data_IF_736991813170
#
_entry.id   IF_736991813170
#
_cell.length_a   1.000
_cell.length_b   1.000
_cell.length_c   1.000
_cell.angle_alpha   90.00
_cell.angle_beta   90.00
_cell.angle_gamma   90.00
#
_symmetry.space_group_name_H-M   'P 1'
#
loop_
_entity.id
_entity.type
_entity.pdbx_description
1 polymer ?
#
# COMPACT_ATOMS: atom_id res chain seq x y z
N UNK A 1 -3.40 29.68 17.20
CA UNK A 1 -4.38 29.06 18.21
C UNK A 1 -3.90 27.85 18.12
N UNK A 2 -4.40 26.93 19.25
CA UNK A 2 -4.61 25.63 18.96
C UNK A 2 -5.85 25.06 18.40
N UNK A 3 -6.24 24.94 17.56
CA UNK A 3 -7.46 24.16 17.03
C UNK A 3 -7.74 23.06 17.85
N UNK A 4 -8.22 22.82 18.89
CA UNK A 4 -8.98 21.26 19.74
C UNK A 4 -9.84 20.98 18.89
N UNK A 5 -9.08 20.19 17.66
CA UNK A 5 -9.99 19.50 16.94
C UNK A 5 -11.18 18.71 17.52
N UNK A 6 -11.70 18.27 16.64
CA UNK A 6 -13.18 17.53 16.66
C UNK A 6 -12.91 16.03 16.80
N UNK A 7 -13.61 15.20 17.76
CA UNK A 7 -12.91 13.80 17.15
C UNK A 7 -14.44 13.42 16.67
N UNK A 8 -13.50 12.94 15.39
CA UNK A 8 -14.53 12.70 14.01
C UNK A 8 -14.75 11.12 14.03
N UNK A 9 -14.16 10.38 14.98
CA UNK A 9 -13.94 8.71 15.09
C UNK A 9 -14.57 8.17 16.45
N UNK A 10 -15.81 6.96 16.81
CA UNK A 10 -15.73 6.74 18.06
C UNK A 10 -14.67 5.41 18.83
N UNK A 11 -14.72 6.17 19.87
CA UNK A 11 -12.86 5.46 19.94
C UNK A 11 -13.55 4.18 20.67
N UNK A 12 -14.68 3.68 20.42
CA UNK A 12 -15.17 2.12 20.66
C UNK A 12 -15.30 1.65 19.64
N UNK A 13 -15.55 1.90 18.69
CA UNK A 13 -16.20 1.07 17.31
C UNK A 13 -15.52 1.71 15.64
N UNK A 14 -14.82 2.91 15.76
CA UNK A 14 -14.03 3.43 14.52
C UNK A 14 -15.01 4.03 13.88
N UNK A 15 -16.03 4.13 14.19
CA UNK A 15 -17.16 4.20 13.07
C UNK A 15 -16.86 6.14 13.37
N UNK A 16 -17.59 6.94 12.44
CA UNK A 16 -17.70 8.02 11.71
C UNK A 16 -19.12 8.57 13.49
N UNK A 17 -18.34 9.52 14.16
CA UNK A 17 -19.12 10.46 14.96
C UNK A 17 -19.79 11.74 14.37
N UNK A 18 -20.92 12.03 14.85
CA UNK A 18 -21.65 13.20 14.08
C UNK A 18 -21.64 14.24 15.17
N UNK A 19 -21.76 15.60 15.34
CA UNK A 19 -21.98 16.34 16.16
C UNK A 19 -23.91 16.44 16.18
N UNK A 20 -24.00 16.51 17.15
CA UNK A 20 -26.08 15.81 18.33
C UNK A 20 -26.04 17.74 18.96
N UNK A 21 -25.73 18.43 18.55
CA UNK A 21 -25.59 19.82 18.97
C UNK A 21 -24.97 20.81 19.42
N UNK A 22 -25.45 21.94 18.54
CA UNK A 22 -24.51 22.97 18.43
C UNK A 22 -25.32 23.99 20.06
N UNK A 23 -24.41 24.69 20.14
CA UNK A 23 -24.71 25.71 21.42
C UNK A 23 -24.18 27.15 21.17
N UNK A 24 -24.91 28.23 20.87
CA UNK A 24 -24.59 29.61 21.08
C UNK A 24 -23.70 29.75 22.55
N UNK A 25 -22.50 30.55 22.07
CA UNK A 25 -22.13 30.85 23.76
C UNK A 25 -22.46 32.46 24.12
N UNK A 26 -22.93 33.59 23.69
CA UNK A 26 -23.24 34.27 23.91
C UNK A 26 -25.05 34.14 24.21
N UNK A 27 -25.97 33.31 23.39
CA UNK A 27 -27.29 33.85 23.76
C UNK A 27 -27.76 32.40 24.70
N UNK A 28 -26.80 30.98 24.53
CA UNK A 28 -27.68 29.98 25.35
C UNK A 28 -28.18 28.93 24.66
N UNK A 29 -28.77 29.21 22.67
CA UNK A 29 -29.46 28.94 22.13
C UNK A 29 -28.94 27.08 21.78
N UNK A 30 -29.85 26.55 22.35
CA UNK A 30 -29.00 24.91 21.73
C UNK A 30 -29.92 24.71 20.46
N UNK A 31 -29.23 23.99 19.58
CA UNK A 31 -30.06 23.56 18.09
C UNK A 31 -29.59 21.84 18.40
N UNK A 32 -30.17 21.08 18.71
CA UNK A 32 -30.13 19.34 18.24
C UNK A 32 -30.35 19.13 16.94
N UNK A 33 -29.50 18.47 16.56
CA UNK A 33 -30.18 17.72 14.98
C UNK A 33 -28.37 17.10 14.83
N UNK A 34 -28.62 15.83 14.18
CA UNK A 34 -27.33 15.28 13.26
C UNK A 34 -27.07 15.86 12.37
N UNK A 35 -25.86 16.53 12.85
CA UNK A 35 -24.91 17.80 12.18
C UNK A 35 -23.50 16.80 11.40
N UNK A 36 -23.83 16.62 9.78
CA UNK A 36 -22.34 16.14 9.57
C UNK A 36 -21.08 16.88 9.80
N UNK A 37 -20.01 15.83 10.36
CA UNK A 37 -18.48 16.90 10.24
C UNK A 37 -18.05 16.97 8.81
N UNK A 38 -17.89 17.88 8.82
CA UNK A 38 -17.34 18.43 7.47
C UNK A 38 -16.01 17.69 6.98
N UNK A 39 -15.55 18.31 5.70
CA UNK A 39 -14.46 16.88 5.53
C UNK A 39 -13.12 17.94 6.17
N UNK A 40 -13.35 19.05 6.54
CA UNK A 40 -11.92 19.35 6.71
C UNK A 40 -11.42 19.27 8.45
N UNK A 41 -12.87 19.07 8.83
CA UNK A 41 -12.76 18.33 10.02
C UNK A 41 -12.43 16.98 10.30
N UNK A 42 -12.12 15.93 9.30
CA UNK A 42 -11.48 15.30 9.15
C UNK A 42 -10.73 14.66 8.55
N UNK A 43 -9.68 16.55 8.33
CA UNK A 43 -8.30 15.92 8.13
C UNK A 43 -7.08 15.76 9.32
N UNK A 44 -6.19 14.72 8.97
CA UNK A 44 -4.90 14.69 10.15
C UNK A 44 -5.20 15.90 10.71
N UNK A 45 -4.07 15.88 11.43
CA UNK A 45 -2.72 17.15 12.30
C UNK A 45 -1.85 17.38 10.58
N UNK A 46 -1.21 16.33 10.15
CA UNK A 46 -0.23 16.46 9.10
C UNK A 46 -0.77 17.26 7.82
N UNK A 47 -1.72 16.76 7.55
CA UNK A 47 -2.89 17.58 6.27
C UNK A 47 -3.03 19.02 6.42
N UNK A 48 -3.76 19.02 7.98
CA UNK A 48 -4.33 20.46 7.98
C UNK A 48 -3.06 21.29 8.59
N UNK A 49 -2.23 20.63 9.15
CA UNK A 49 -0.82 21.52 8.76
C UNK A 49 0.03 22.05 7.32
N UNK A 50 -0.61 20.64 6.77
CA UNK A 50 -0.31 21.09 5.14
C UNK A 50 -0.67 21.75 4.27
N UNK A 51 -2.39 21.93 4.60
CA UNK A 51 -3.37 22.73 4.24
C UNK A 51 -2.88 24.47 4.39
N UNK A 52 -2.78 24.48 5.55
CA UNK A 52 -2.60 25.83 6.16
C UNK A 52 -1.12 26.60 5.31
N UNK A 53 -0.26 25.55 5.48
CA UNK A 53 1.14 25.93 4.94
C UNK A 53 0.68 26.29 3.14
N UNK A 54 -0.06 25.03 2.06
CA UNK A 54 -0.35 26.03 1.45
C UNK A 54 -0.85 26.90 0.76
N UNK A 55 -1.90 27.32 1.61
CA UNK A 55 -2.42 28.40 1.61
C UNK A 55 -1.83 29.42 1.84
N UNK A 56 -0.83 29.70 3.28
CA UNK A 56 -0.31 30.71 3.48
C UNK A 56 1.49 31.10 1.96
N UNK A 57 1.10 29.64 1.46
CA UNK A 57 2.40 30.27 0.21
C UNK A 57 1.23 30.27 -0.93
N UNK A 58 -0.04 30.50 -0.89
CA UNK A 58 -0.84 31.18 -1.63
C UNK A 58 -0.72 29.93 -3.30
N UNK A 59 -0.44 29.03 -2.68
CA UNK A 59 -0.58 27.41 -3.57
C UNK A 59 0.73 27.25 -4.26
N UNK A 60 1.54 28.01 -3.77
CA UNK A 60 3.08 27.74 -4.66
C UNK A 60 3.76 26.66 -4.04
N UNK A 61 3.62 25.44 -4.79
CA UNK A 61 4.30 24.58 -4.11
C UNK A 61 6.26 24.76 -3.80
N UNK A 62 6.82 25.08 -5.23
CA UNK A 62 7.95 25.52 -4.76
C UNK A 62 8.37 26.13 -3.46
N UNK A 63 7.97 27.37 -3.38
CA UNK A 63 7.72 28.06 -2.31
C UNK A 63 7.51 27.49 -0.64
N UNK A 64 6.08 26.86 -0.59
CA UNK A 64 5.81 25.67 0.36
C UNK A 64 7.18 24.37 0.73
N UNK A 65 8.33 24.20 -0.22
CA UNK A 65 9.23 23.32 -0.17
C UNK A 65 10.62 24.13 0.32
N UNK A 66 10.87 25.53 0.35
CA UNK A 66 11.62 25.80 0.98
C UNK A 66 11.31 26.07 2.44
N UNK A 67 10.40 26.30 2.20
CA UNK A 67 9.64 26.27 4.06
C UNK A 67 9.75 25.44 4.81
N UNK A 68 8.76 23.86 4.17
CA UNK A 68 8.88 22.45 5.11
C UNK A 68 10.30 22.00 4.83
N UNK A 69 10.99 22.07 4.04
CA UNK A 69 12.06 21.19 3.78
C UNK A 69 12.04 20.15 2.71
N UNK A 70 11.34 19.89 2.31
CA UNK A 70 10.98 18.33 1.64
C UNK A 70 10.94 18.12 0.09
N UNK A 71 11.11 17.09 -0.51
CA UNK A 71 11.48 17.20 -1.98
C UNK A 71 10.26 18.01 -2.93
N UNK A 72 9.99 18.23 -3.92
CA UNK A 72 8.76 18.26 -4.95
C UNK A 72 8.07 17.19 -5.19
N UNK A 73 8.52 16.24 -5.13
CA UNK A 73 7.89 15.10 -5.43
C UNK A 73 7.14 14.50 -4.46
N UNK A 74 7.59 14.83 -2.91
CA UNK A 74 6.89 14.34 -1.69
C UNK A 74 5.70 15.48 -1.39
N UNK A 75 5.82 16.86 -1.79
CA UNK A 75 4.87 18.07 -1.09
C UNK A 75 3.93 18.32 -2.47
N UNK A 76 4.39 17.12 -4.25
CA UNK A 76 3.25 17.07 -5.14
C UNK A 76 2.29 15.83 -4.42
N UNK A 77 2.87 15.17 -3.64
CA UNK A 77 2.42 13.78 -3.04
C UNK A 77 1.26 14.25 -2.00
N UNK A 78 1.86 14.84 -0.90
CA UNK A 78 0.87 15.49 0.01
C UNK A 78 0.10 16.19 -0.50
N UNK A 79 -0.04 17.01 -1.52
CA UNK A 79 -1.37 17.63 -2.16
C UNK A 79 -2.36 16.82 -3.00
N UNK A 80 -1.80 15.59 -3.76
CA UNK A 80 -2.90 14.70 -4.02
C UNK A 80 -3.36 14.04 -2.67
N UNK A 81 -2.93 13.98 -1.89
CA UNK A 81 -3.40 13.08 -0.89
C UNK A 81 -4.13 14.32 -0.03
N UNK A 82 -4.26 15.52 -0.17
CA UNK A 82 -4.76 16.13 0.86
C UNK A 82 -6.19 16.56 -0.23
N UNK A 83 -6.20 16.25 -1.18
CA UNK A 83 -7.27 16.44 -2.54
C UNK A 83 -8.06 15.53 -2.65
N UNK A 84 -7.92 14.44 -2.27
CA UNK A 84 -8.51 13.18 -1.73
C UNK A 84 -9.08 13.23 -0.42
N UNK A 85 -8.24 13.79 0.39
CA UNK A 85 -9.15 13.84 1.42
C UNK A 85 -10.45 14.67 1.68
N UNK A 86 -10.10 16.08 1.01
CA UNK A 86 -11.23 16.92 0.81
C UNK A 86 -12.36 16.29 -0.17
N UNK A 87 -12.12 15.24 -0.72
CA UNK A 87 -13.33 14.84 -1.69
C UNK A 87 -12.91 15.90 -2.93
N UNK A 88 -12.29 16.51 -3.39
CA UNK A 88 -11.60 17.10 -4.53
C UNK A 88 -11.00 16.21 -5.83
N UNK A 89 -10.80 15.20 -5.42
CA UNK A 89 -9.96 14.52 -6.31
C UNK A 89 -10.40 12.86 -6.28
N UNK A 90 -10.64 12.54 -6.99
CA UNK A 90 -11.22 10.87 -6.90
C UNK A 90 -9.89 10.23 -6.28
N UNK A 91 -9.97 9.36 -5.35
CA UNK A 91 -8.76 7.99 -5.22
C UNK A 91 -8.33 8.14 -6.66
N UNK A 92 -7.00 7.54 -6.55
CA UNK A 92 -6.96 7.33 -8.00
C UNK A 92 -7.37 5.87 -8.25
N UNK A 93 -8.54 5.78 -9.03
CA UNK A 93 -8.72 4.48 -9.32
C UNK A 93 -7.99 3.70 -10.31
N UNK A 94 -7.74 2.80 -9.90
CA UNK A 94 -6.80 1.82 -11.19
C UNK A 94 -7.87 2.17 -12.64
N UNK A 95 -7.09 2.67 -13.52
CA UNK A 95 -7.94 2.84 -14.61
C UNK A 95 -9.31 1.98 -15.24
N UNK A 96 -10.44 2.17 -15.56
CA UNK A 96 -11.23 1.03 -15.50
C UNK A 96 -10.28 -0.05 -16.88
N UNK A 97 -10.33 -1.03 -16.65
CA UNK A 97 -9.22 -1.93 -17.13
C UNK A 97 -10.91 -2.61 -18.29
N UNK A 98 -10.33 -2.04 -19.31
CA UNK A 98 -10.84 -3.26 -20.53
C UNK A 98 -10.83 -4.53 -19.79
N UNK A 99 -12.42 -5.37 -20.26
CA UNK A 99 -12.18 -6.30 -18.93
C UNK A 99 -11.66 -7.62 -19.86
N UNK A 100 -10.50 -7.75 -19.26
CA UNK A 100 -9.64 -8.89 -19.58
C UNK A 100 -10.61 -10.77 -19.57
N UNK A 101 -11.23 -11.01 -20.39
CA UNK A 101 -11.45 -12.36 -20.69
C UNK A 101 -10.66 -13.47 -19.91
N UNK A 102 -10.49 -13.81 -18.44
CA UNK A 102 -10.03 -14.74 -17.88
C UNK A 102 -10.22 -16.21 -18.12
N UNK A 103 -11.76 -16.28 -18.70
CA UNK A 103 -12.66 -17.34 -18.39
C UNK A 103 -11.67 -18.89 -19.06
N UNK A 104 -10.74 -18.10 -20.07
CA UNK A 104 -10.03 -19.33 -20.84
C UNK A 104 -9.16 -19.41 -20.38
N UNK A 105 -8.80 -19.12 -19.37
CA UNK A 105 -6.86 -18.69 -18.55
C UNK A 105 -7.21 -20.49 -18.24
N UNK A 106 -6.01 -21.49 -17.90
CA UNK A 106 -5.63 -22.66 -16.94
C UNK A 106 -5.14 -21.64 -16.21
N UNK A 107 -5.73 -22.18 -14.77
CA UNK A 107 -5.25 -22.24 -13.16
C UNK A 107 -5.00 -23.49 -13.02
N UNK A 108 -3.81 -23.90 -12.33
CA UNK A 108 -3.67 -25.39 -11.72
C UNK A 108 -3.42 -24.95 -10.48
N UNK A 109 -4.41 -24.38 -9.55
CA UNK A 109 -4.00 -24.34 -7.90
C UNK A 109 -3.54 -25.42 -7.17
N UNK A 110 -3.62 -26.10 -7.71
CA UNK A 110 -3.02 -27.52 -7.00
C UNK A 110 -2.10 -28.15 -7.88
N UNK A 111 -1.13 -27.23 -8.35
CA UNK A 111 0.28 -27.63 -8.68
C UNK A 111 1.44 -27.71 -8.26
N UNK A 112 0.73 -27.41 -6.54
CA UNK A 112 1.65 -27.06 -5.24
C UNK A 112 2.71 -25.35 -5.81
N UNK A 113 2.90 -24.70 -6.89
CA UNK A 113 3.74 -23.60 -7.04
C UNK A 113 2.74 -22.36 -6.15
N UNK A 114 3.66 -21.40 -5.84
CA UNK A 114 2.98 -20.05 -5.43
C UNK A 114 2.28 -19.26 -6.19
N UNK A 115 3.20 -18.90 -7.66
CA UNK A 115 2.75 -18.76 -9.08
C UNK A 115 1.71 -18.92 -9.28
N UNK A 116 0.92 -20.10 -9.54
CA UNK A 116 -0.04 -20.99 -9.65
C UNK A 116 -1.91 -20.22 -8.65
N UNK A 117 -1.01 -20.52 -7.24
CA UNK A 117 -1.98 -19.93 -6.36
C UNK A 117 -2.75 -18.60 -6.03
N UNK A 118 -1.40 -17.70 -6.64
CA UNK A 118 -1.68 -16.22 -6.63
C UNK A 118 -2.54 -15.79 -7.53
N UNK A 119 -2.20 -16.29 -8.91
CA UNK A 119 -3.23 -16.47 -10.30
C UNK A 119 -4.49 -16.56 -9.83
N UNK A 120 -4.54 -17.91 -9.75
CA UNK A 120 -5.76 -18.21 -9.54
C UNK A 120 -6.77 -17.37 -8.69
N UNK A 121 -6.32 -16.83 -7.46
CA UNK A 121 -7.34 -15.90 -6.21
C UNK A 121 -7.02 -14.91 -6.90
N UNK A 122 -6.88 -14.29 -8.02
CA UNK A 122 -6.67 -13.27 -8.38
C UNK A 122 -7.55 -12.87 -9.57
N UNK A 123 -8.05 -14.26 -10.12
CA UNK A 123 -8.56 -13.98 -11.33
C UNK A 123 -10.23 -14.17 -10.63
N UNK A 124 -10.59 -15.45 -9.20
CA UNK A 124 -10.86 -15.46 -8.51
C UNK A 124 -12.05 -14.23 -7.92
N UNK A 125 -10.84 -13.12 -8.14
CA UNK A 125 -11.18 -11.91 -7.75
C UNK A 125 -12.33 -10.94 -9.16
N UNK A 126 -11.94 -11.03 -10.37
CA UNK A 126 -12.46 -10.62 -11.54
C UNK A 126 -11.02 -10.31 -11.98
N UNK A 127 -9.97 -10.93 -11.55
CA UNK A 127 -8.84 -10.01 -12.17
C UNK A 127 -8.21 -9.11 -12.00
N UNK A 128 -8.77 -8.47 -10.78
CA UNK A 128 -8.40 -7.31 -10.04
C UNK A 128 -8.43 -7.04 -8.67
N UNK A 129 -7.74 -6.75 -7.65
CA UNK A 129 -8.31 -6.97 -5.99
C UNK A 129 -7.46 -5.74 -5.17
N UNK A 130 -7.85 -5.10 -4.31
CA UNK A 130 -7.22 -4.54 -3.77
C UNK A 130 -6.31 -5.31 -2.15
N UNK A 131 -5.48 -5.44 -2.26
CA UNK A 131 -4.22 -5.55 -1.19
C UNK A 131 -3.57 -4.94 -0.08
N UNK A 132 -4.41 -4.93 1.11
CA UNK A 132 -4.14 -4.50 2.43
C UNK A 132 -2.64 -4.85 3.10
N UNK A 133 -1.53 -4.57 3.42
CA UNK A 133 -1.13 -4.34 4.28
C UNK A 133 -1.27 -4.60 6.17
N UNK A 134 -0.81 -4.99 6.97
CA UNK A 134 -1.08 -4.66 8.42
C UNK A 134 -0.80 -3.44 8.87
N UNK A 135 -0.62 -2.71 8.13
CA UNK A 135 0.22 -1.06 8.48
C UNK A 135 -1.02 -0.12 7.63
N UNK A 136 -2.25 -1.03 6.84
CA UNK A 136 -3.19 -0.45 6.33
C UNK A 136 -3.01 0.44 4.99
N UNK A 137 -1.63 0.29 5.05
CA UNK A 137 -0.85 0.52 3.56
C UNK A 137 -1.67 -0.82 2.01
N UNK A 138 -2.77 0.61 1.13
CA UNK A 138 -3.34 -0.66 0.24
C UNK A 138 -2.45 -0.44 -0.95
N UNK A 139 -2.39 -1.53 -1.89
CA UNK A 139 -1.71 -1.92 -2.98
C UNK A 139 -3.15 -2.43 -4.11
N UNK A 140 -3.03 -1.96 -5.01
CA UNK A 140 -3.96 -2.53 -6.16
C UNK A 140 -3.08 -3.32 -7.19
N UNK A 141 -3.77 -4.58 -7.19
CA UNK A 141 -3.72 -5.78 -7.73
C UNK A 141 -4.10 -5.66 -9.26
N UNK A 142 -3.74 -6.03 -10.52
CA UNK A 142 -4.50 -6.43 -11.27
C UNK A 142 -4.10 -7.79 -12.15
N UNK A 143 -4.58 -8.36 -13.04
CA UNK A 143 -3.86 -9.31 -14.04
C UNK A 143 -3.43 -8.23 -15.58
N UNK A 144 -2.22 -8.45 -16.28
CA UNK A 144 -1.89 -8.13 -16.94
C UNK A 144 -2.29 -8.75 -18.18
N UNK A 145 -1.79 -10.22 -18.08
CA UNK A 145 -1.84 -11.39 -19.29
C UNK A 145 -1.62 -12.56 -18.47
N UNK A 146 -1.82 -13.73 -19.37
CA UNK A 146 -1.65 -15.23 -18.30
C UNK A 146 -0.48 -15.49 -17.55
N UNK A 147 0.91 -14.78 -17.83
CA UNK A 147 1.99 -14.31 -16.96
C UNK A 147 2.36 -13.51 -16.06
N UNK A 148 1.94 -12.33 -16.70
CA UNK A 148 1.90 -11.15 -15.69
C UNK A 148 0.88 -10.54 -14.99
N UNK A 149 1.26 -9.74 -13.78
CA UNK A 149 0.34 -8.85 -13.02
C UNK A 149 0.95 -7.45 -13.30
N UNK A 150 -0.04 -6.35 -12.73
CA UNK A 150 0.42 -5.08 -12.46
C UNK A 150 0.21 -4.95 -10.77
N UNK A 151 1.06 -3.93 -10.44
CA UNK A 151 0.73 -3.54 -8.76
C UNK A 151 0.64 -1.81 -8.48
N UNK A 152 0.19 -1.10 -8.22
CA UNK A 152 -0.21 0.31 -8.51
C UNK A 152 1.47 1.08 -8.32
N UNK A 153 2.47 0.34 -7.63
CA UNK A 153 3.86 0.95 -6.71
C UNK A 153 4.42 0.27 -7.19
N UNK A 154 4.48 -0.53 -8.13
CA UNK A 154 6.19 -1.98 -8.49
C UNK A 154 5.50 -1.84 -10.28
N UNK A 155 6.52 -2.42 -11.05
CA UNK A 155 6.35 -2.42 -12.66
C UNK A 155 5.70 -4.04 -12.86
N UNK A 156 5.43 -3.97 -14.35
CA UNK A 156 4.69 -5.42 -14.18
C UNK A 156 5.97 -6.48 -14.04
N UNK A 157 5.12 -7.66 -13.06
CA UNK A 157 6.07 -9.07 -12.67
C UNK A 157 4.94 -9.87 -13.75
N UNK A 158 6.27 -11.09 -13.73
CA UNK A 158 5.76 -12.15 -13.81
C UNK A 158 5.71 -13.00 -12.47
N UNK A 159 3.90 -14.31 -12.62
CA UNK A 159 3.57 -14.29 -11.75
C UNK A 159 4.87 -15.46 -10.92
N UNK A 160 5.91 -15.96 -11.64
CA UNK A 160 7.09 -16.76 -10.96
C UNK A 160 7.96 -16.35 -10.28
N UNK A 161 7.77 -14.77 -9.61
CA UNK A 161 8.56 -13.71 -8.87
C UNK A 161 7.96 -14.97 -7.16
N UNK A 162 6.97 -14.89 -7.33
CA UNK A 162 6.51 -15.39 -5.98
C UNK A 162 7.23 -17.10 -5.75
N UNK A 163 7.52 -17.85 -6.98
CA UNK A 163 8.07 -18.74 -6.40
C UNK A 163 9.41 -18.83 -6.06
N UNK A 164 9.89 -17.55 -6.89
CA UNK A 164 11.51 -17.41 -5.93
C UNK A 164 11.46 -17.11 -4.51
N UNK A 165 10.32 -16.63 -4.06
CA UNK A 165 10.29 -16.13 -2.81
C UNK A 165 9.86 -17.29 -2.16
N UNK A 166 9.52 -17.93 -2.38
CA UNK A 166 8.55 -19.55 -1.78
C UNK A 166 9.92 -20.21 -1.92
N UNK A 167 10.60 -20.31 -2.77
CA UNK A 167 11.95 -21.16 -2.72
C UNK A 167 12.85 -20.80 -1.79
N UNK A 168 12.96 -19.22 -1.32
CA UNK A 168 13.82 -18.88 -0.59
C UNK A 168 13.37 -18.96 0.54
N UNK A 169 12.38 -18.96 1.03
CA UNK A 169 11.44 -19.24 2.61
C UNK A 169 11.87 -21.04 2.87
N UNK A 170 11.38 -21.84 1.69
CA UNK A 170 11.62 -23.37 2.03
C UNK A 170 12.69 -23.82 1.93
N UNK A 171 14.38 -22.67 1.42
CA UNK A 171 15.51 -23.31 1.68
C UNK A 171 16.24 -22.91 2.88
N UNK A 172 15.09 -22.38 3.83
CA UNK A 172 15.53 -21.41 5.29
C UNK A 172 14.79 -22.03 6.53
N UNK A 173 14.24 -23.33 5.67
CA UNK A 173 13.32 -23.82 6.60
C UNK A 173 11.85 -23.01 6.96
N UNK A 174 11.00 -22.74 5.71
CA UNK A 174 10.29 -21.81 5.75
C UNK A 174 10.26 -20.22 6.18
N UNK A 175 11.52 -19.74 6.63
CA UNK A 175 11.30 -18.66 7.10
C UNK A 175 12.40 -17.39 6.78
N UNK A 176 12.43 -16.58 6.03
CA UNK A 176 13.73 -15.66 5.54
C UNK A 176 13.58 -14.11 6.01
N UNK A 177 14.55 -13.33 6.31
CA UNK A 177 14.28 -11.95 6.31
C UNK A 177 13.77 -11.58 5.06
N UNK A 178 12.99 -10.02 5.08
CA UNK A 178 12.76 -9.57 4.09
C UNK A 178 14.25 -8.94 3.32
N UNK A 179 15.14 -8.38 4.08
CA UNK A 179 15.59 -7.37 3.23
C UNK A 179 15.94 -5.93 3.10
N UNK A 180 16.25 -5.32 2.62
CA UNK A 180 16.56 -3.91 2.12
C UNK A 180 17.09 -3.83 0.59
N UNK A 181 16.46 -4.19 -0.41
CA UNK A 181 16.72 -4.06 -1.42
C UNK A 181 17.33 -2.53 -2.06
N UNK A 182 17.15 -1.19 -1.69
CA UNK A 182 18.05 -0.30 -1.83
C UNK A 182 19.76 -0.31 -1.84
N UNK A 183 20.02 -1.95 -0.69
CA UNK A 183 21.09 -2.21 -1.12
C UNK A 183 21.81 -2.85 -1.91
N UNK A 184 23.35 -2.95 -2.43
CA UNK A 184 23.69 -3.74 -3.61
C UNK A 184 23.86 -5.68 -3.31
N UNK A 185 22.90 -6.23 -4.44
CA UNK A 185 23.03 -7.75 -3.91
C UNK A 185 24.47 -8.05 -3.14
N UNK A 186 24.54 -8.83 -1.99
CA UNK A 186 25.46 -9.23 -1.36
C UNK A 186 25.77 -8.40 -0.18
N UNK A 187 25.37 -7.08 0.07
CA UNK A 187 25.39 -6.03 1.57
C UNK A 187 24.59 -6.74 2.16
N UNK A 188 25.25 -6.53 3.52
CA UNK A 188 24.28 -6.96 4.78
C UNK A 188 23.27 -6.16 4.48
N UNK A 189 21.78 -7.47 4.80
CA UNK A 189 20.61 -6.82 4.24
C UNK A 189 19.84 -6.67 3.50
N UNK A 190 21.27 -7.55 2.21
CA UNK A 190 20.94 -7.82 0.44
C UNK A 190 21.30 -9.15 0.41
N UNK A 191 21.48 -9.87 1.29
CA UNK A 191 22.29 -11.40 1.17
C UNK A 191 21.66 -12.23 -0.17
N UNK A 192 21.67 -13.39 -0.77
CA UNK A 192 20.94 -14.46 -1.69
C UNK A 192 20.04 -14.71 -0.37
N UNK A 193 20.15 -15.16 0.75
CA UNK A 193 19.29 -15.70 1.48
C UNK A 193 18.30 -14.90 2.27
N UNK A 194 17.84 -13.59 1.76
CA UNK A 194 17.12 -12.48 1.90
C UNK A 194 15.95 -12.57 0.96
N UNK A 195 15.05 -11.91 1.13
CA UNK A 195 13.45 -12.32 -0.21
C UNK A 195 14.01 -11.02 -0.88
N UNK A 196 14.49 -9.78 -0.77
CA UNK A 196 15.18 -8.83 -1.73
C UNK A 196 16.13 -9.31 -2.36
N UNK A 197 17.02 -9.38 -1.72
CA UNK A 197 18.42 -10.66 -2.62
C UNK A 197 18.22 -11.75 -3.31
N UNK A 198 16.74 -12.61 -3.46
CA UNK A 198 17.06 -13.44 -3.96
C UNK A 198 16.08 -12.94 -5.10
N UNK A 199 15.13 -12.12 -4.64
CA UNK A 199 14.58 -11.48 -6.07
C UNK A 199 15.64 -10.95 -7.23
N UNK A 200 16.56 -10.08 -6.51
CA UNK A 200 17.65 -9.72 -7.06
C UNK A 200 18.56 -10.69 -8.20
N UNK A 201 18.70 -12.05 -7.65
CA UNK A 201 19.79 -12.61 -8.34
C UNK A 201 18.77 -13.54 -9.05
N UNK A 202 17.76 -14.29 -8.60
CA UNK A 202 16.87 -15.47 -9.00
C UNK A 202 15.85 -14.99 -10.14
N UNK A 203 15.51 -13.79 -9.77
CA UNK A 203 14.36 -12.83 -11.01
C UNK A 203 14.73 -12.22 -11.77
N UNK A 204 15.73 -11.25 -11.40
CA UNK A 204 16.61 -10.15 -11.79
C UNK A 204 17.79 -10.54 -12.70
N UNK A 205 18.71 -11.47 -12.36
CA UNK A 205 19.81 -12.19 -12.91
C UNK A 205 21.08 -11.05 -12.37
N UNK A 206 20.52 -10.34 -11.42
CA UNK A 206 21.74 -9.55 -10.86
C UNK A 206 23.27 -10.06 -10.27
N UNK A 207 24.48 -9.29 -10.63
CA UNK A 207 25.51 -10.19 -9.92
C UNK A 207 25.61 -9.26 -8.72
N UNK A 208 26.57 -10.14 -8.00
CA UNK A 208 27.07 -9.39 -6.54
C UNK A 208 27.12 -8.09 -6.41
N UNK A 209 27.25 -7.04 -5.93
CA UNK A 209 27.37 -5.50 -6.05
C UNK A 209 26.82 -4.66 -6.91
N UNK A 210 25.49 -5.44 -7.71
CA UNK A 210 24.57 -4.62 -8.77
C UNK A 210 23.61 -3.84 -7.64
N UNK A 211 23.11 -2.99 -8.26
CA UNK A 211 21.92 -2.24 -7.37
C UNK A 211 20.64 -2.73 -8.55
N UNK A 212 19.64 -2.91 -7.29
CA UNK A 212 18.10 -2.88 -8.11
C UNK A 212 16.66 -2.48 -7.56
N UNK A 213 15.96 -2.80 -8.22
CA UNK A 213 14.59 -2.03 -7.15
C UNK A 213 13.97 -3.37 -6.54
N UNK A 214 13.35 -2.57 -5.33
CA UNK A 214 13.30 -3.89 -4.37
C UNK A 214 11.33 -3.63 -3.78
N UNK A 215 10.67 -4.56 -4.95
CA UNK A 215 9.61 -4.88 -4.96
C UNK A 215 8.82 -5.70 -3.69
N UNK A 216 9.58 -6.05 -2.84
CA UNK A 216 9.29 -6.84 -1.35
C UNK A 216 8.40 -6.43 -0.72
N UNK A 217 7.61 -5.00 -0.67
CA UNK A 217 6.63 -4.76 0.25
C UNK A 217 6.01 -5.11 -0.40
N UNK A 218 5.49 -4.92 -1.43
CA UNK A 218 4.51 -5.65 -2.80
C UNK A 218 4.18 -6.84 -2.75
N UNK A 219 5.65 -7.49 -3.12
CA UNK A 219 4.69 -9.17 -2.80
C UNK A 219 4.84 -9.66 -2.27
N UNK A 220 5.26 -9.32 -0.61
CA UNK A 220 4.94 -9.79 0.42
C UNK A 220 3.45 -9.88 0.91
N UNK A 221 2.55 -8.42 0.32
CA UNK A 221 1.45 -8.05 0.96
C UNK A 221 0.74 -8.68 0.14
N UNK A 222 1.12 -8.98 -1.26
CA UNK A 222 0.32 -10.01 -2.02
C UNK A 222 0.21 -11.57 -1.66
N UNK A 223 1.10 -11.92 -1.09
CA UNK A 223 1.81 -13.07 -0.86
C UNK A 223 0.57 -13.28 0.47
N UNK A 224 0.88 -12.62 1.65
CA UNK A 224 0.06 -12.77 2.51
C UNK A 224 -1.23 -12.72 2.32
N UNK A 225 -2.04 -11.64 1.44
CA UNK A 225 -3.36 -11.77 1.44
C UNK A 225 -3.90 -12.73 0.62
N UNK A 226 -2.93 -13.69 -0.36
CA UNK A 226 -3.07 -14.76 -1.05
C UNK A 226 -3.09 -16.18 0.63
N UNK A 227 -2.49 -15.86 1.48
CA UNK A 227 -2.88 -16.88 2.63
C UNK A 227 -1.60 -17.80 2.66
N UNK A 228 -0.86 -17.01 1.83
CA UNK A 228 0.24 -17.94 1.72
C UNK A 228 1.56 -17.63 2.85
N UNK A 229 1.49 -16.35 3.26
CA UNK A 229 2.76 -16.16 3.98
C UNK A 229 2.13 -15.55 5.13
N UNK A 230 2.93 -15.35 6.69
CA UNK A 230 2.66 -14.45 7.39
C UNK A 230 3.87 -13.87 7.43
N UNK A 231 3.31 -12.19 7.51
CA UNK A 231 4.08 -10.85 7.24
C UNK A 231 4.43 -10.50 8.65
N UNK A 232 5.91 -10.79 8.82
CA UNK A 232 6.39 -10.46 10.20
C UNK A 232 7.12 -9.33 9.90
N UNK A 233 7.35 -8.85 11.25
CA UNK A 233 9.08 -7.64 11.28
C UNK A 233 10.22 -7.51 10.67
N UNK A 234 10.32 -7.41 9.92
CA UNK A 234 11.81 -8.00 9.04
C UNK A 234 11.80 -9.10 8.50
N UNK A 235 10.70 -9.87 8.96
CA UNK A 235 11.04 -11.27 7.98
C UNK A 235 9.83 -11.69 7.19
N UNK A 236 9.43 -13.17 6.44
CA UNK A 236 8.36 -13.72 6.42
C UNK A 236 8.42 -14.86 6.29
N UNK A 237 7.37 -15.60 6.77
CA UNK A 237 6.94 -17.04 7.24
C UNK A 237 6.18 -17.52 6.26
N UNK A 238 6.33 -18.78 5.67
CA UNK A 238 5.07 -19.88 4.66
C UNK A 238 4.33 -20.36 6.27
N UNK A 239 2.95 -20.51 5.37
CA UNK A 239 2.18 -21.26 6.02
C UNK A 239 2.41 -22.68 5.89
N UNK A 240 2.09 -23.33 6.79
CA UNK A 240 1.94 -24.51 6.70
C UNK A 240 1.47 -25.27 5.60
N UNK A 241 0.86 -24.98 4.89
CA UNK A 241 0.40 -25.81 3.89
C UNK A 241 1.14 -25.45 2.29
N UNK A 242 1.72 -24.58 2.72
CA UNK A 242 3.23 -24.47 1.45
C UNK A 242 4.45 -24.22 2.19
N UNK A 243 4.73 -24.98 3.12
CA UNK A 243 6.29 -25.63 3.32
C UNK A 243 6.78 -26.67 2.95
#
# INVERSE_FOLDING_TARGET
MIMNGIISKCPACGEELCVSMLRCTECGLEIKKDFKISVFDRLSDEQSSFLLSFLKNQGNLKALQAETGISYPTAKKRLDELLVALELKEKPSPAPIESIDTSKWETHPQSGKVSDAIKARLIDCGGSTTVRTYKGKEYFLRVVDEKMFACDEIMDYEYSVFDVIADVLRSQGGKAKKGYGRRRLGDPGCEETTVAGAILKNYFGKKPGESGFDPTFALVAIMEWAGIVKNGWGYVELCEQYM
#
